data_IF_846198477164
#
_entry.id   IF_846198477164
#
_cell.length_a   1.000
_cell.length_b   1.000
_cell.length_c   1.000
_cell.angle_alpha   90.00
_cell.angle_beta   90.00
_cell.angle_gamma   90.00
#
_symmetry.space_group_name_H-M   'P 1'
#
loop_
_entity.id
_entity.type
_entity.pdbx_description
1 polymer ?
#
# COMPACT_ATOMS: atom_id res chain seq x y z
N UNK A 1 6.78 1.79 26.86
CA UNK A 1 7.14 2.36 25.47
C UNK A 1 7.50 1.20 24.81
N UNK A 2 6.85 0.59 23.99
CA UNK A 2 7.39 -0.28 23.00
C UNK A 2 8.47 0.62 21.99
N UNK A 3 9.21 -0.94 21.56
CA UNK A 3 10.45 -0.37 20.74
C UNK A 3 10.08 0.97 19.48
N UNK A 4 8.82 1.05 19.12
CA UNK A 4 7.88 1.42 17.84
C UNK A 4 7.61 2.75 18.43
N UNK A 5 8.37 3.86 17.92
CA UNK A 5 7.61 5.25 17.88
C UNK A 5 7.33 5.90 16.61
N UNK A 6 5.95 5.40 15.98
CA UNK A 6 5.24 5.50 14.53
C UNK A 6 4.09 6.82 15.03
N UNK A 7 3.77 7.96 14.16
CA UNK A 7 3.02 8.56 13.65
C UNK A 7 1.94 7.84 12.92
N UNK A 8 0.60 7.39 13.51
CA UNK A 8 -0.50 7.19 12.67
C UNK A 8 -0.91 7.82 11.63
N UNK A 9 -0.94 9.29 11.61
CA UNK A 9 -1.20 10.33 10.79
C UNK A 9 -0.25 10.25 9.74
N UNK A 10 1.03 10.29 10.13
CA UNK A 10 1.74 10.08 9.06
C UNK A 10 2.09 8.84 8.30
N UNK A 11 1.79 8.11 9.08
CA UNK A 11 1.77 6.77 8.28
C UNK A 11 0.56 6.74 7.45
N UNK A 12 -0.89 7.54 7.90
CA UNK A 12 -1.91 7.08 6.86
C UNK A 12 -1.41 8.50 5.49
N UNK A 13 -0.80 9.40 5.86
CA UNK A 13 -0.90 10.47 4.76
C UNK A 13 0.43 9.33 3.37
N UNK A 14 1.14 8.97 4.14
CA UNK A 14 2.30 7.94 2.92
C UNK A 14 1.74 6.94 2.15
N UNK A 15 0.98 5.74 3.04
CA UNK A 15 -0.02 5.36 2.42
C UNK A 15 -1.12 5.69 1.50
N UNK A 16 -1.77 6.82 1.94
CA UNK A 16 -2.56 7.86 0.81
C UNK A 16 -1.47 8.29 -0.39
N UNK A 17 -0.57 8.56 -0.73
CA UNK A 17 0.28 9.07 -1.30
C UNK A 17 0.36 7.87 -2.06
N UNK A 18 0.86 6.36 -1.67
CA UNK A 18 1.20 5.54 -2.31
C UNK A 18 -0.15 4.84 -3.10
N UNK A 19 -1.30 5.13 -2.41
CA UNK A 19 -1.99 4.62 -3.11
C UNK A 19 -2.25 5.42 -4.50
N UNK A 20 -2.35 6.56 -4.24
CA UNK A 20 -2.44 7.35 -5.35
C UNK A 20 -1.70 7.42 -6.76
N UNK A 21 -0.25 6.80 -6.14
CA UNK A 21 0.93 6.45 -7.58
C UNK A 21 0.08 5.24 -8.21
N UNK A 22 -0.59 3.91 -7.37
CA UNK A 22 -0.93 2.87 -8.04
C UNK A 22 -2.30 2.92 -9.05
N UNK A 23 -2.87 3.94 -8.36
CA UNK A 23 -4.47 4.64 -9.08
C UNK A 23 -5.20 5.21 -8.24
N UNK A 24 -6.12 5.90 -8.87
CA UNK A 24 -6.70 7.34 -8.22
C UNK A 24 -8.12 6.82 -8.28
N UNK A 25 -8.39 5.59 -8.68
CA UNK A 25 -9.77 4.71 -8.62
C UNK A 25 -10.43 5.87 -9.97
N UNK A 26 -9.99 6.71 -10.36
CA UNK A 26 -10.84 7.06 -11.48
C UNK A 26 -10.46 6.55 -13.08
N UNK A 27 -9.95 5.81 -12.60
CA UNK A 27 -9.55 4.93 -13.78
C UNK A 27 -8.48 4.92 -14.95
N UNK A 28 -7.47 6.34 -14.91
CA UNK A 28 -6.77 6.85 -15.95
C UNK A 28 -5.63 7.06 -15.40
N UNK A 29 -4.99 7.45 -14.05
CA UNK A 29 -3.83 7.10 -13.34
C UNK A 29 -3.42 6.69 -12.76
N UNK A 30 -1.72 7.04 -12.35
CA UNK A 30 -0.81 5.85 -12.46
C UNK A 30 -0.53 4.58 -12.60
N UNK A 31 0.27 3.37 -12.49
CA UNK A 31 0.81 2.27 -12.48
C UNK A 31 -0.06 1.60 -13.54
N UNK A 32 -1.74 1.92 -12.72
CA UNK A 32 -3.01 0.77 -13.51
C UNK A 32 -2.98 1.79 -15.01
N UNK A 33 -3.11 2.71 -14.55
CA UNK A 33 -3.57 3.41 -15.91
C UNK A 33 -2.24 3.26 -17.17
N UNK A 34 -1.50 3.66 -16.29
CA UNK A 34 0.36 2.96 -17.59
C UNK A 34 0.11 1.99 -17.70
N UNK A 35 -0.33 1.01 -17.57
CA UNK A 35 -0.73 -0.53 -17.87
C UNK A 35 -1.32 -0.40 -19.35
N UNK A 36 -2.41 -0.07 -18.59
CA UNK A 36 -3.53 0.20 -20.00
C UNK A 36 -2.71 0.57 -20.81
N UNK A 37 -2.12 1.76 -20.93
CA UNK A 37 -1.42 2.58 -21.88
C UNK A 37 -0.24 1.73 -22.94
N UNK A 38 0.00 1.06 -22.07
CA UNK A 38 1.11 0.20 -22.47
C UNK A 38 0.92 -0.93 -23.50
N UNK A 39 -0.35 -1.33 -23.45
CA UNK A 39 -1.31 -2.45 -24.05
C UNK A 39 -1.70 -1.88 -25.40
N UNK A 40 -2.11 -0.81 -25.18
CA UNK A 40 -2.58 0.15 -26.47
C UNK A 40 -1.78 0.35 -27.17
N UNK A 41 -0.85 1.55 -26.61
CA UNK A 41 1.11 1.27 -28.06
C UNK A 41 1.36 0.66 -28.53
N UNK A 42 1.32 -0.43 -27.52
CA UNK A 42 1.73 -1.86 -28.05
C UNK A 42 1.28 -2.37 -29.42
N UNK A 43 -0.03 -2.31 -29.18
CA UNK A 43 -0.76 -3.07 -30.79
C UNK A 43 -1.16 -1.62 -31.81
N UNK A 44 -0.67 -0.97 -31.69
CA UNK A 44 -1.22 0.47 -32.32
C UNK A 44 0.76 0.49 -32.92
N UNK A 45 1.34 0.20 -32.26
CA UNK A 45 2.84 -0.18 -32.92
C UNK A 45 3.06 -1.55 -33.81
N UNK A 46 2.16 -2.46 -33.06
CA UNK A 46 2.07 -3.87 -34.26
C UNK A 46 1.54 -3.29 -35.51
N UNK A 47 0.18 -2.31 -35.11
CA UNK A 47 -0.71 -2.16 -36.67
C UNK A 47 0.27 -1.43 -37.22
N UNK A 48 1.02 -0.62 -36.28
CA UNK A 48 2.07 0.54 -37.21
C UNK A 48 2.90 -0.39 -38.54
N UNK A 49 3.77 -1.12 -37.50
CA UNK A 49 4.88 -2.04 -38.10
C UNK A 49 3.99 -2.72 -39.54
N UNK A 50 3.22 -3.00 -40.15
CA UNK A 50 2.42 -4.04 -41.28
C UNK A 50 3.02 -4.68 -41.39
N UNK A 51 3.65 -5.59 -40.22
CA UNK A 51 4.27 -6.88 -40.62
C UNK A 51 4.26 -7.68 -39.37
N UNK A 52 3.67 -9.16 -39.86
CA UNK A 52 3.23 -10.24 -39.37
C UNK A 52 4.84 -11.05 -38.12
N UNK A 53 6.22 -10.63 -38.77
CA UNK A 53 6.62 -11.17 -37.95
C UNK A 53 6.90 -9.89 -36.14
N UNK A 54 6.56 -8.72 -36.65
CA UNK A 54 6.78 -7.80 -36.00
C UNK A 54 5.51 -7.73 -34.63
N UNK A 55 5.08 -8.08 -35.35
CA UNK A 55 3.05 -8.13 -34.49
C UNK A 55 3.25 -9.10 -33.57
N UNK A 56 4.05 -10.50 -34.01
CA UNK A 56 4.40 -11.62 -32.91
C UNK A 56 4.84 -11.12 -32.02
N UNK A 57 5.80 -10.82 -32.39
CA UNK A 57 7.13 -10.40 -31.04
C UNK A 57 6.70 -9.50 -30.24
N UNK A 58 5.99 -8.14 -31.20
CA UNK A 58 5.15 -7.63 -29.71
C UNK A 58 4.11 -7.91 -28.91
N UNK A 59 3.37 -9.04 -29.22
CA UNK A 59 2.15 -9.67 -28.68
C UNK A 59 3.02 -10.85 -27.45
N UNK A 60 4.11 -11.44 -27.88
CA UNK A 60 5.15 -12.27 -27.09
C UNK A 60 5.55 -10.97 -25.96
N UNK A 61 5.93 -10.01 -26.58
CA UNK A 61 6.57 -9.38 -25.33
C UNK A 61 5.21 -8.75 -24.50
N UNK A 62 4.11 -7.83 -24.90
CA UNK A 62 3.21 -7.79 -24.00
C UNK A 62 2.96 -9.34 -22.99
N UNK A 63 2.71 -10.50 -23.50
CA UNK A 63 2.53 -11.70 -22.84
C UNK A 63 3.49 -11.97 -21.76
N UNK A 64 4.52 -11.73 -21.94
CA UNK A 64 6.26 -11.85 -21.04
C UNK A 64 5.74 -10.95 -20.14
N UNK A 65 5.38 -9.51 -20.47
CA UNK A 65 5.64 -8.41 -19.51
C UNK A 65 4.49 -8.32 -18.62
N UNK A 66 3.02 -8.53 -19.20
CA UNK A 66 2.05 -8.14 -18.38
C UNK A 66 1.94 -8.73 -16.91
N UNK A 67 2.45 -9.94 -16.76
CA UNK A 67 2.55 -10.66 -15.11
C UNK A 67 3.13 -9.83 -14.26
N UNK A 68 4.39 -9.05 -15.11
CA UNK A 68 5.23 -8.59 -13.87
C UNK A 68 4.50 -7.15 -13.36
N UNK A 69 4.43 -6.38 -14.92
CA UNK A 69 3.03 -4.96 -14.41
C UNK A 69 2.35 -5.19 -13.27
N UNK A 70 1.53 -6.46 -13.38
CA UNK A 70 -0.06 -6.87 -12.81
C UNK A 70 0.90 -7.25 -11.11
N UNK A 71 1.63 -7.67 -11.14
CA UNK A 71 2.73 -8.38 -9.93
C UNK A 71 3.00 -6.85 -9.55
N UNK A 72 3.66 -5.74 -9.63
CA UNK A 72 3.53 -4.42 -9.01
C UNK A 72 2.97 -4.15 -8.15
N UNK A 73 1.65 -3.72 -8.83
CA UNK A 73 -0.17 -3.22 -8.44
C UNK A 73 -0.24 -4.28 -7.06
N UNK A 74 -0.03 -5.35 -7.25
CA UNK A 74 -0.70 -6.35 -6.29
C UNK A 74 0.23 -6.21 -5.49
N UNK A 75 1.51 -5.93 -5.46
CA UNK A 75 2.56 -6.44 -4.31
C UNK A 75 1.93 -4.92 -3.35
N UNK A 76 2.62 -3.61 -4.53
CA UNK A 76 1.95 -2.03 -3.79
C UNK A 76 0.95 -2.25 -2.63
N UNK A 77 -0.23 -2.66 -3.66
CA UNK A 77 -1.75 -3.00 -2.45
C UNK A 77 -1.09 -4.04 -0.92
N UNK A 78 -1.02 -4.89 -1.46
CA UNK A 78 -0.11 -5.89 -0.10
C UNK A 78 0.34 -4.91 0.50
N UNK A 79 1.72 -3.83 0.41
CA UNK A 79 2.20 -3.11 1.11
C UNK A 79 1.53 -2.09 1.79
N UNK A 80 0.94 -1.73 1.37
CA UNK A 80 -0.20 -0.66 1.56
C UNK A 80 -1.54 -1.14 2.36
N UNK A 81 -1.85 -1.98 2.55
CA UNK A 81 -2.59 -3.55 3.55
C UNK A 81 -2.06 -3.28 4.50
N UNK A 82 -0.46 -4.29 4.84
CA UNK A 82 0.19 -4.50 5.80
C UNK A 82 0.45 -3.11 6.39
N UNK A 83 1.15 -1.81 5.76
CA UNK A 83 1.15 -0.95 7.09
C UNK A 83 0.30 -0.16 7.36
N UNK A 84 -1.17 -0.43 6.93
CA UNK A 84 -2.39 -0.36 7.94
C UNK A 84 -2.33 -0.67 8.85
N UNK A 85 -2.65 -2.28 8.36
CA UNK A 85 -2.93 -3.68 9.50
C UNK A 85 -1.79 -3.16 10.74
N UNK A 86 -0.48 -3.08 10.34
CA UNK A 86 0.66 -2.81 11.57
C UNK A 86 0.24 -1.47 12.70
N UNK A 87 -0.08 -1.05 11.80
CA UNK A 87 -0.26 0.61 12.31
C UNK A 87 -1.93 0.48 13.37
N UNK A 88 -3.06 -0.12 13.18
CA UNK A 88 -3.84 -0.53 13.56
C UNK A 88 -3.69 -1.45 14.61
N UNK A 89 -2.11 -2.17 14.72
CA UNK A 89 -2.37 -2.66 16.11
C UNK A 89 -1.87 -2.11 16.71
N UNK A 90 -0.67 -1.17 16.25
CA UNK A 90 -0.19 -0.53 17.45
C UNK A 90 -0.88 0.44 18.08
N UNK A 91 -1.88 1.03 17.73
CA UNK A 91 -2.94 2.16 18.37
C UNK A 91 -3.88 1.09 19.42
N UNK A 92 -4.01 -0.32 18.96
CA UNK A 92 -4.86 -1.33 19.82
C UNK A 92 -4.10 -1.63 21.18
N UNK A 93 -2.85 -1.69 20.55
CA UNK A 93 -1.84 -1.85 21.82
C UNK A 93 -1.85 -0.78 22.99
N UNK A 94 -1.55 0.05 22.35
CA UNK A 94 -1.95 0.69 23.43
C UNK A 94 -3.29 1.57 24.20
N UNK A 95 -4.02 1.58 23.30
CA UNK A 95 -5.53 1.55 24.25
C UNK A 95 -5.31 0.24 25.20
N UNK A 96 -4.51 -0.90 25.04
CA UNK A 96 -4.99 -2.18 25.82
C UNK A 96 -3.58 -1.78 27.11
N UNK A 97 -2.58 -1.04 26.61
CA UNK A 97 -1.97 -0.99 28.10
C UNK A 97 -2.38 0.35 28.71
N UNK A 98 -2.78 1.21 28.08
CA UNK A 98 -3.38 2.02 28.99
C UNK A 98 -4.49 1.80 30.29
N UNK A 99 -5.68 1.14 29.23
CA UNK A 99 -6.79 0.11 29.94
C UNK A 99 -6.19 -0.69 31.17
N UNK A 100 -4.99 -1.38 30.53
CA UNK A 100 -4.57 -2.13 32.04
C UNK A 100 -3.84 -1.16 32.80
N UNK A 101 -3.20 0.33 32.63
CA UNK A 101 -2.44 1.01 33.33
C UNK A 101 -3.63 1.54 34.35
N UNK A 102 -5.11 2.17 34.18
CA UNK A 102 -5.89 2.62 34.29
C UNK A 102 -7.17 1.27 35.74
N UNK A 103 -6.37 0.26 35.25
CA UNK A 103 -7.44 -0.84 36.58
C UNK A 103 -6.21 -1.05 37.29
N UNK A 104 -5.10 -0.93 36.69
CA UNK A 104 -3.72 -1.08 37.72
C UNK A 104 -3.91 0.01 38.89
N UNK A 105 -4.06 1.21 38.34
CA UNK A 105 -3.99 2.85 39.23
C UNK A 105 -5.03 2.55 40.23
N UNK A 106 -6.81 1.81 40.18
CA UNK A 106 -7.87 1.67 40.65
C UNK A 106 -7.15 1.02 41.60
N UNK A 107 -6.30 -0.13 41.91
CA UNK A 107 -5.84 -1.03 42.75
C UNK A 107 -5.11 -0.57 43.46
N UNK A 108 -4.37 0.99 43.01
CA UNK A 108 -3.20 1.40 43.62
C UNK A 108 -3.44 1.83 45.06
N UNK A 109 -2.74 1.51 46.45
CA UNK A 109 -2.62 1.57 47.63
C UNK A 109 -2.53 3.36 47.39
N UNK A 110 -3.69 3.88 48.25
CA UNK A 110 -3.23 5.41 48.79
C UNK A 110 -1.66 6.17 48.73
N UNK A 111 -1.71 7.34 48.16
CA UNK A 111 -0.53 8.02 47.94
C UNK A 111 -0.64 8.63 49.79
N UNK A 112 1.06 8.18 50.13
CA UNK A 112 1.28 8.10 51.55
C UNK A 112 1.63 9.62 51.82
N UNK A 113 0.91 10.45 51.54
CA UNK A 113 0.54 12.48 52.85
C UNK A 113 1.69 12.17 53.67
N UNK A 114 2.91 12.45 53.64
CA UNK A 114 3.89 12.82 54.89
C UNK A 114 2.96 14.47 55.48
N UNK A 115 2.80 13.86 56.83
CA UNK A 115 2.26 15.16 57.44
C UNK A 115 3.66 16.06 58.14
#
# INVERSE_FOLDING_TARGET
MSAWDISPSEVGAVVTTVGGYVGDGEGGGGLIGHIEDFASHVEEAATAAASMPIGTALQEYVAHTSPGLRGMVSKTASCIRGAVEATRAYVNGDLDMAAEAQRAAVNAPAPRIGR
#
